data_IF_983295800414
#
_entry.id   IF_983295800414
#
_cell.length_a   1.000
_cell.length_b   1.000
_cell.length_c   1.000
_cell.angle_alpha   90.00
_cell.angle_beta   90.00
_cell.angle_gamma   90.00
#
_symmetry.space_group_name_H-M   'P 1'
#
loop_
_entity.id
_entity.type
_entity.pdbx_description
1 polymer ?
#
# COMPACT_ATOMS: atom_id res chain seq x y z
N UNK A 1 -8.03 -21.30 -3.22
CA UNK A 1 -7.01 -19.89 -4.24
C UNK A 1 -7.13 -19.69 -2.95
N UNK A 2 -7.46 -18.82 -1.81
CA UNK A 2 -6.90 -17.77 -0.83
C UNK A 2 -5.45 -17.81 -0.48
N UNK A 3 -5.32 -18.60 -0.16
CA UNK A 3 -3.65 -18.96 0.46
C UNK A 3 -2.20 -18.88 -0.65
N UNK A 4 -3.13 -18.41 -2.24
CA UNK A 4 -1.82 -18.32 -2.87
C UNK A 4 -2.04 -16.99 -3.34
N UNK A 5 -2.91 -16.07 -3.19
CA UNK A 5 -2.99 -14.71 -3.22
C UNK A 5 -2.48 -13.72 -2.18
N UNK A 6 -2.46 -14.41 -0.60
CA UNK A 6 -2.15 -14.38 0.46
C UNK A 6 -0.46 -14.18 0.68
N UNK A 7 -0.14 -15.37 -0.16
CA UNK A 7 1.26 -15.86 -0.31
C UNK A 7 2.13 -14.27 -1.01
N UNK A 8 1.67 -13.85 -2.34
CA UNK A 8 1.58 -13.12 -3.17
C UNK A 8 1.89 -11.69 -2.53
N UNK A 9 0.72 -11.63 -1.86
CA UNK A 9 1.18 -10.11 -0.65
C UNK A 9 1.61 -10.42 0.14
N UNK A 10 2.41 -11.57 1.08
CA UNK A 10 3.29 -11.62 1.72
C UNK A 10 4.71 -11.09 1.06
N UNK A 11 5.06 -11.49 -0.05
CA UNK A 11 5.79 -11.27 -0.45
C UNK A 11 6.39 -9.97 -1.34
N UNK A 12 5.26 -8.98 -1.56
CA UNK A 12 5.35 -7.52 -1.44
C UNK A 12 5.94 -7.30 -0.59
N UNK A 13 5.30 -7.35 0.96
CA UNK A 13 5.86 -6.90 2.53
C UNK A 13 7.18 -7.06 2.31
N UNK A 14 7.73 -8.80 2.38
CA UNK A 14 8.98 -8.93 2.87
C UNK A 14 10.15 -8.14 1.10
N UNK A 15 9.50 -7.70 0.40
CA UNK A 15 10.53 -7.01 -0.29
C UNK A 15 10.58 -5.30 0.29
N UNK A 16 9.64 -4.97 0.60
CA UNK A 16 10.00 -3.67 1.38
C UNK A 16 10.30 -3.89 2.59
N UNK A 17 10.71 -5.06 3.48
CA UNK A 17 11.64 -5.25 4.82
C UNK A 17 12.94 -5.40 4.45
N UNK A 18 13.28 -6.32 3.19
CA UNK A 18 14.76 -6.49 2.63
C UNK A 18 15.08 -5.11 2.44
N UNK A 19 14.31 -4.41 1.15
CA UNK A 19 14.90 -2.88 0.82
C UNK A 19 15.61 -2.49 2.30
N UNK A 20 14.48 -2.34 2.91
CA UNK A 20 14.65 -1.50 4.36
C UNK A 20 16.02 -1.98 5.20
N UNK A 21 16.31 -3.03 5.13
CA UNK A 21 17.18 -3.79 6.17
C UNK A 21 18.76 -4.35 5.43
N UNK A 22 18.29 -4.35 3.86
CA UNK A 22 19.73 -4.68 3.17
C UNK A 22 20.37 -4.09 2.34
N UNK A 23 19.06 -3.11 1.35
CA UNK A 23 19.01 -2.55 0.36
C UNK A 23 19.35 -0.79 1.02
N UNK A 24 19.12 -0.16 1.75
CA UNK A 24 18.66 0.68 2.40
C UNK A 24 20.67 0.78 2.39
N UNK A 25 21.10 0.13 3.52
CA UNK A 25 22.32 0.47 4.04
C UNK A 25 23.46 0.06 3.23
N UNK A 26 23.27 -0.50 2.19
CA UNK A 26 23.99 -0.68 1.04
C UNK A 26 24.61 0.04 0.03
N UNK A 27 22.89 0.70 -0.11
CA UNK A 27 23.03 2.18 -1.24
C UNK A 27 23.79 3.24 -0.53
N UNK A 28 23.60 3.45 0.57
CA UNK A 28 24.49 4.48 1.44
C UNK A 28 25.87 4.52 1.15
N UNK A 29 26.37 3.13 1.28
CA UNK A 29 27.78 2.11 1.37
C UNK A 29 28.36 2.88 -0.21
N UNK A 30 27.13 2.33 -1.39
CA UNK A 30 27.66 3.02 -2.97
C UNK A 30 26.95 4.29 -3.16
N UNK A 31 27.00 5.23 -2.84
CA UNK A 31 26.71 6.69 -2.50
C UNK A 31 28.06 7.08 -2.32
N UNK A 32 28.59 6.92 -1.39
CA UNK A 32 29.81 7.64 -0.44
C UNK A 32 31.18 7.12 -1.74
N UNK A 33 30.73 5.43 -2.08
CA UNK A 33 32.17 4.81 -3.21
C UNK A 33 32.20 5.95 -4.42
N UNK A 34 30.84 5.94 -4.50
CA UNK A 34 30.63 6.95 -5.92
C UNK A 34 31.31 8.21 -5.52
N UNK A 35 30.89 9.18 -4.36
CA UNK A 35 31.71 10.24 -3.65
C UNK A 35 32.96 10.41 -3.94
N UNK A 36 33.55 9.47 -3.44
CA UNK A 36 35.21 9.01 -3.13
C UNK A 36 36.02 8.73 -4.57
N UNK A 37 35.08 8.43 -5.41
CA UNK A 37 35.46 7.67 -7.24
C UNK A 37 35.43 9.05 -7.72
N UNK A 38 34.32 10.03 -7.24
CA UNK A 38 34.36 11.30 -7.96
C UNK A 38 35.63 12.11 -7.32
N UNK A 39 35.64 12.59 -6.44
CA UNK A 39 37.18 13.16 -5.53
C UNK A 39 38.19 12.86 -6.46
N UNK A 40 38.43 11.32 -6.37
CA UNK A 40 39.51 11.09 -7.11
C UNK A 40 39.75 11.38 -8.87
N UNK A 41 38.74 11.16 -9.50
CA UNK A 41 38.50 11.92 -11.02
C UNK A 41 39.23 13.68 -10.38
N UNK A 42 38.34 14.02 -10.24
CA UNK A 42 38.13 15.85 -10.03
C UNK A 42 39.75 16.23 -9.59
N UNK A 43 40.79 15.13 -9.00
CA UNK A 43 41.97 15.46 -8.43
C UNK A 43 42.71 15.11 -9.70
N UNK A 44 42.73 14.21 -10.54
CA UNK A 44 43.72 13.24 -11.19
C UNK A 44 43.33 14.29 -12.79
N UNK A 45 42.18 14.70 -12.60
CA UNK A 45 41.91 15.54 -14.13
C UNK A 45 42.05 16.78 -14.47
N UNK A 46 41.79 17.47 -13.15
CA UNK A 46 41.81 18.95 -13.37
C UNK A 46 40.91 19.42 -13.37
N UNK A 47 39.99 19.79 -12.57
CA UNK A 47 38.80 21.05 -12.39
C UNK A 47 37.85 21.03 -13.84
N UNK A 48 37.54 19.60 -14.43
CA UNK A 48 36.41 19.48 -15.48
C UNK A 48 35.29 18.35 -15.45
N UNK A 49 35.46 18.04 -14.28
CA UNK A 49 34.56 16.55 -14.20
C UNK A 49 33.07 17.65 -13.18
N UNK A 50 32.02 17.34 -14.72
CA UNK A 50 31.03 18.39 -14.21
C UNK A 50 30.13 17.34 -13.02
N UNK A 51 28.94 18.35 -12.35
CA UNK A 51 28.17 18.50 -11.45
C UNK A 51 27.82 17.11 -10.74
N UNK A 52 28.37 17.43 -8.94
CA UNK A 52 27.72 16.52 -8.03
C UNK A 52 25.87 16.79 -8.84
N UNK A 53 25.69 15.13 -9.31
CA UNK A 53 24.11 15.24 -9.83
C UNK A 53 23.42 15.22 -8.52
N UNK A 54 22.27 16.07 -8.64
CA UNK A 54 21.19 16.23 -7.37
C UNK A 54 21.17 14.78 -6.81
N UNK A 55 20.30 14.93 -5.75
CA UNK A 55 20.03 13.82 -4.69
C UNK A 55 19.07 12.53 -5.86
N UNK A 56 18.90 12.96 -6.87
CA UNK A 56 18.04 12.16 -7.23
C UNK A 56 18.71 10.70 -8.31
N UNK A 57 19.81 11.23 -8.14
CA UNK A 57 20.88 10.23 -9.34
C UNK A 57 21.73 9.88 -8.49
N UNK A 58 21.16 9.76 -7.05
CA UNK A 58 21.97 8.42 -6.47
C UNK A 58 21.57 7.41 -6.08
N UNK A 59 21.99 6.07 -5.85
CA UNK A 59 21.85 4.85 -5.77
C UNK A 59 21.17 4.59 -4.78
N UNK A 60 20.79 5.43 -3.43
CA UNK A 60 20.33 5.48 -2.82
C UNK A 60 18.63 6.24 -2.51
N UNK A 61 18.56 6.82 -4.02
CA UNK A 61 17.46 7.34 -4.33
C UNK A 61 16.68 6.30 -5.27
N UNK A 62 17.58 5.66 -5.72
CA UNK A 62 16.52 4.72 -7.24
C UNK A 62 16.05 3.10 -5.16
N UNK A 63 16.83 3.39 -4.28
CA UNK A 63 16.52 2.25 -3.66
C UNK A 63 14.92 2.73 -3.00
N UNK A 64 14.95 4.31 -2.26
CA UNK A 64 13.24 4.37 -2.18
C UNK A 64 12.46 4.51 -3.06
N UNK A 65 12.43 4.77 -4.39
CA UNK A 65 12.08 4.73 -5.45
C UNK A 65 11.58 3.07 -5.48
N UNK A 66 12.39 2.12 -5.25
CA UNK A 66 11.67 0.86 -5.54
C UNK A 66 11.11 0.19 -4.18
N UNK A 67 11.38 1.01 -2.79
CA UNK A 67 10.48 0.72 -1.81
C UNK A 67 9.09 1.54 -1.80
N UNK A 68 8.90 2.94 -2.26
CA UNK A 68 7.62 3.72 -2.89
C UNK A 68 6.88 2.36 -3.80
N UNK A 69 7.58 2.16 -4.94
CA UNK A 69 6.94 1.51 -5.78
C UNK A 69 6.31 -0.08 -5.23
N UNK A 70 6.83 -0.71 -4.38
CA UNK A 70 6.31 -2.01 -3.66
C UNK A 70 4.94 -1.53 -2.68
N UNK A 71 5.68 -0.36 -1.82
CA UNK A 71 4.48 0.19 -1.26
C UNK A 71 3.33 0.76 -2.06
N UNK A 72 3.12 1.52 -3.05
CA UNK A 72 2.03 1.70 -3.71
C UNK A 72 1.59 0.09 -4.57
N UNK A 73 2.06 -0.97 -4.49
CA UNK A 73 1.47 -2.12 -5.09
C UNK A 73 1.10 -2.92 -4.26
N UNK A 74 1.28 -3.16 -2.81
CA UNK A 74 0.34 -3.50 -1.63
C UNK A 74 -0.40 -2.74 -1.67
N UNK A 75 -0.97 -1.02 -1.66
CA UNK A 75 -1.89 -0.90 -0.93
C UNK A 75 -3.04 -0.97 -2.07
N UNK A 76 -2.18 -0.95 -3.96
CA UNK A 76 -2.88 -1.13 -5.03
C UNK A 76 -4.19 -2.85 -4.41
N UNK A 77 -2.98 -3.58 -3.71
CA UNK A 77 -3.68 -4.87 -4.03
C UNK A 77 -4.97 -4.94 -2.57
N UNK A 78 -4.35 -4.09 -1.62
CA UNK A 78 -5.23 -3.73 -0.38
C UNK A 78 -6.91 -3.33 -0.73
N UNK A 79 -6.79 -2.50 -1.69
CA UNK A 79 -7.54 -1.93 -2.33
C UNK A 79 -9.03 -2.75 -3.08
N UNK A 80 -7.89 -3.53 -4.28
CA UNK A 80 -8.72 -4.61 -4.94
C UNK A 80 -9.58 -5.74 -3.90
N UNK A 81 -8.82 -6.10 -2.53
CA UNK A 81 -9.72 -6.80 -1.88
C UNK A 81 -10.57 -6.01 -1.15
N UNK A 82 -10.41 -4.99 -0.50
CA UNK A 82 -11.51 -3.99 0.09
C UNK A 82 -12.75 -3.73 -1.03
N UNK A 83 -12.66 -3.41 -2.03
CA UNK A 83 -13.35 -3.45 -3.37
C UNK A 83 -13.96 -4.27 -3.85
N UNK A 84 -13.56 -5.65 -3.63
CA UNK A 84 -14.32 -6.66 -3.14
C UNK A 84 -15.19 -7.28 -2.41
N UNK A 85 -14.56 -6.96 -0.75
CA UNK A 85 -15.05 -7.26 0.41
C UNK A 85 -16.56 -6.55 0.58
N UNK A 86 -16.82 -5.29 -0.29
CA UNK A 86 -17.57 -4.26 -0.13
C UNK A 86 -18.93 -4.47 -1.15
N UNK A 87 -18.22 -4.95 -2.09
CA UNK A 87 -18.92 -5.78 -3.31
C UNK A 87 -20.06 -6.99 -2.82
N UNK A 88 -19.30 -8.02 -2.11
CA UNK A 88 -19.73 -9.09 -1.70
C UNK A 88 -20.53 -8.61 -0.20
N UNK A 89 -20.30 -7.71 0.39
CA UNK A 89 -21.33 -7.06 1.40
C UNK A 89 -23.07 -6.33 0.90
N UNK A 90 -22.53 -5.72 -0.05
CA UNK A 90 -23.51 -5.38 -0.61
C UNK A 90 -24.65 -6.13 -1.26
N UNK A 91 -23.95 -7.22 -1.72
CA UNK A 91 -24.86 -7.94 -2.19
C UNK A 91 -25.51 -9.21 -1.08
N UNK A 92 -24.73 -9.39 -0.31
CA UNK A 92 -25.54 -10.08 0.86
C UNK A 92 -26.30 -9.15 1.24
N UNK A 93 -26.30 -7.91 2.13
CA UNK A 93 -27.40 -6.83 1.93
C UNK A 93 -28.43 -6.47 1.00
N UNK A 94 -28.17 -7.06 0.01
CA UNK A 94 -29.55 -6.98 -0.86
C UNK A 94 -30.30 -8.73 -1.12
N UNK A 95 -30.05 -9.37 -0.57
CA UNK A 95 -30.08 -10.72 -0.60
C UNK A 95 -31.21 -10.80 1.10
N UNK A 96 -30.48 -9.89 1.60
CA UNK A 96 -31.33 -10.13 3.09
C UNK A 96 -32.31 -9.31 3.09
N UNK A 97 -32.65 -8.11 2.64
CA UNK A 97 -33.25 -6.97 2.56
C UNK A 97 -34.70 -7.90 1.14
N UNK A 98 -34.47 -8.53 0.39
CA UNK A 98 -35.49 -9.50 -0.48
C UNK A 98 -35.73 -10.64 0.74
N UNK A 99 -35.21 -11.03 1.24
CA UNK A 99 -35.76 -12.29 2.33
C UNK A 99 -36.78 -11.68 3.22
N UNK A 100 -36.43 -10.24 3.74
CA UNK A 100 -37.66 -9.46 4.64
C UNK A 100 -38.95 -9.06 3.82
N UNK A 101 -38.29 -8.42 2.83
CA UNK A 101 -39.31 -8.22 1.98
C UNK A 101 -40.83 -9.34 1.50
N UNK A 102 -40.25 -10.80 0.82
CA UNK A 102 -40.36 -12.07 1.10
C UNK A 102 -41.56 -12.65 2.29
N UNK A 103 -40.61 -12.49 3.35
CA UNK A 103 -41.21 -12.45 5.16
C UNK A 103 -42.43 -11.75 5.08
N UNK A 104 -42.13 -10.33 4.92
CA UNK A 104 -43.30 -9.64 5.05
C UNK A 104 -44.50 -9.82 4.55
N UNK A 105 -44.27 -9.92 2.66
CA UNK A 105 -45.54 -10.40 2.00
C UNK A 105 -46.26 -11.82 2.04
N UNK A 106 -45.46 -12.43 2.79
CA UNK A 106 -45.87 -14.11 3.47
C UNK A 106 -47.15 -13.76 4.61
N UNK A 107 -47.34 -12.57 4.71
CA UNK A 107 -47.72 -12.77 6.11
C UNK A 107 -49.65 -12.30 5.48
N UNK A 108 -50.22 -13.57 4.87
CA UNK A 108 -52.17 -13.48 5.15
C UNK A 108 -52.60 -14.28 6.09
N UNK A 109 -53.56 -13.34 6.92
CA UNK A 109 -53.80 -13.55 8.53
C UNK A 109 -54.38 -15.25 8.39
N UNK A 110 -53.62 -15.75 8.52
CA UNK A 110 -54.65 -17.47 9.22
C UNK A 110 -55.40 -16.99 10.67
N UNK A 111 -56.31 -17.09 10.54
CA UNK A 111 -57.24 -16.99 11.24
C UNK A 111 -57.30 -18.48 12.42
N UNK A 112 -57.33 -18.49 14.07
CA UNK A 112 -57.62 -20.22 14.75
C UNK A 112 -56.57 -20.74 14.24
N UNK A 113 -55.73 -21.55 15.11
CA UNK A 113 -56.41 -21.48 16.77
C UNK A 113 -55.03 -21.85 17.69
N UNK A 114 -55.21 -21.42 19.09
CA UNK A 114 -53.89 -21.60 19.97
C UNK A 114 -54.03 -23.29 20.46
N UNK A 115 -52.62 -23.42 20.13
CA UNK A 115 -51.71 -24.52 21.44
C UNK A 115 -50.89 -25.33 21.04
N UNK A 116 -49.69 -24.43 21.88
CA UNK A 116 -48.58 -25.78 22.06
C UNK A 116 -48.06 -26.08 20.64
N UNK A 117 -46.51 -25.69 20.42
CA UNK A 117 -45.49 -24.63 21.65
C UNK A 117 -44.74 -26.44 21.55
N UNK A 118 -43.33 -26.30 20.84
CA UNK A 118 -41.98 -26.56 21.08
C UNK A 118 -41.04 -26.60 19.85
N UNK A 119 -41.35 -25.29 19.74
CA UNK A 119 -40.28 -24.88 18.59
C UNK A 119 -39.20 -24.37 19.23
N UNK A 120 -37.79 -24.95 19.23
CA UNK A 120 -36.55 -24.47 19.55
C UNK A 120 -36.21 -23.22 19.17
N UNK A 121 -36.04 -22.36 20.00
CA UNK A 121 -35.22 -20.87 19.92
C UNK A 121 -33.99 -20.96 19.17
N UNK A 122 -33.92 -21.01 17.89
CA UNK A 122 -32.67 -20.25 17.26
C UNK A 122 -32.67 -18.80 17.48
N UNK A 123 -31.95 -18.16 18.36
CA UNK A 123 -31.78 -16.77 18.93
C UNK A 123 -31.90 -16.20 17.10
N UNK A 124 -32.70 -14.87 16.88
CA UNK A 124 -31.65 -14.02 15.91
C UNK A 124 -29.94 -13.78 16.51
N UNK A 125 -29.28 -14.10 15.93
CA UNK A 125 -28.17 -13.89 16.15
C UNK A 125 -27.63 -12.51 15.88
N UNK A 126 -27.75 -11.74 16.58
CA UNK A 126 -27.78 -9.90 16.61
C UNK A 126 -26.25 -9.92 16.11
N UNK A 127 -25.93 -8.91 15.54
CA UNK A 127 -24.78 -8.00 14.79
C UNK A 127 -23.58 -8.91 14.70
N UNK A 128 -23.47 -10.17 14.55
CA UNK A 128 -22.13 -10.52 14.47
C UNK A 128 -21.82 -10.10 12.95
N UNK A 129 -21.37 -8.75 12.54
CA UNK A 129 -20.64 -8.31 11.36
C UNK A 129 -19.70 -9.29 10.89
N UNK A 130 -19.66 -9.80 9.63
CA UNK A 130 -18.88 -10.93 8.83
C UNK A 130 -17.75 -10.48 9.34
N UNK A 131 -16.47 -11.17 9.44
CA UNK A 131 -15.40 -11.32 10.51
C UNK A 131 -14.28 -10.35 9.39
N UNK A 132 -14.89 -9.73 8.45
CA UNK A 132 -13.90 -8.49 7.89
C UNK A 132 -13.63 -7.46 9.10
N UNK A 133 -12.86 -7.72 9.61
CA UNK A 133 -11.54 -6.76 10.68
C UNK A 133 -11.93 -5.54 9.74
N UNK A 134 -12.66 -4.37 10.56
CA UNK A 134 -12.69 -3.16 9.66
C UNK A 134 -11.25 -3.00 10.52
N UNK A 135 -10.32 -2.66 9.97
CA UNK A 135 -8.71 -2.83 10.14
C UNK A 135 -8.81 -1.18 10.07
N UNK A 136 -8.63 -0.43 11.06
CA UNK A 136 -8.67 0.86 11.28
C UNK A 136 -7.18 1.47 11.00
N UNK A 137 -6.25 0.61 9.97
CA UNK A 137 -5.25 1.54 9.04
C UNK A 137 -5.54 2.24 8.69
N UNK A 138 -5.36 3.51 8.50
CA UNK A 138 -5.53 4.00 7.62
C UNK A 138 -4.71 4.35 6.37
N UNK A 139 -5.67 4.09 5.50
CA UNK A 139 -5.17 3.58 3.95
C UNK A 139 -3.94 4.51 3.89
N UNK A 140 -2.79 3.83 3.91
CA UNK A 140 -1.58 4.01 3.12
C UNK A 140 -2.36 5.05 1.83
N UNK A 141 -1.94 6.60 2.01
CA UNK A 141 -2.66 8.01 1.33
C UNK A 141 -2.07 8.19 -0.30
N UNK A 142 -1.05 6.90 -0.72
CA UNK A 142 -0.84 6.77 -2.16
C UNK A 142 -1.67 7.23 -3.13
N UNK A 143 -2.70 6.54 -2.84
CA UNK A 143 -3.96 6.75 -3.91
C UNK A 143 -4.89 8.09 -3.95
N UNK A 144 -4.81 8.31 -2.96
CA UNK A 144 -5.20 9.51 -2.39
C UNK A 144 -4.42 10.61 -2.95
N UNK A 145 -3.23 10.56 -3.15
CA UNK A 145 -2.10 11.31 -3.98
C UNK A 145 -2.52 11.16 -5.40
N UNK A 146 -2.25 10.33 -5.37
CA UNK A 146 -2.71 10.07 -7.17
C UNK A 146 -3.60 10.61 -7.92
N UNK A 147 -5.20 10.58 -6.61
CA UNK A 147 -6.28 10.73 -7.09
C UNK A 147 -6.60 12.38 -7.19
N UNK A 148 -5.80 13.30 -6.02
CA UNK A 148 -6.01 14.25 -6.00
C UNK A 148 -5.35 15.10 -7.06
N UNK A 149 -4.09 14.35 -7.71
CA UNK A 149 -3.48 15.02 -8.57
C UNK A 149 -4.35 14.41 -10.13
N UNK A 150 -4.11 13.13 -10.72
CA UNK A 150 -5.07 13.44 -11.98
C UNK A 150 -6.49 12.95 -11.56
N UNK A 151 -7.37 13.57 -10.65
CA UNK A 151 -8.51 12.81 -10.83
C UNK A 151 -8.95 11.30 -10.89
N UNK A 152 -10.07 11.64 -10.21
CA UNK A 152 -10.97 10.18 -10.04
C UNK A 152 -10.80 8.85 -11.62
N UNK A 153 -10.56 10.26 -12.29
CA UNK A 153 -11.35 9.37 -13.70
C UNK A 153 -10.11 9.20 -14.46
N UNK A 154 -8.75 9.21 -13.75
CA UNK A 154 -7.40 8.67 -14.42
C UNK A 154 -7.69 7.66 -15.38
N UNK A 155 -7.41 7.51 -16.58
CA UNK A 155 -7.13 5.90 -17.19
C UNK A 155 -6.28 5.13 -16.77
N UNK A 156 -7.29 3.70 -16.77
CA UNK A 156 -6.46 2.59 -16.16
C UNK A 156 -5.30 2.56 -17.08
N UNK A 157 -4.10 2.84 -16.28
CA UNK A 157 -3.35 2.03 -17.68
C UNK A 157 -2.66 1.11 -17.93
N UNK A 158 -3.56 0.91 -19.39
CA UNK A 158 -3.00 -0.16 -20.16
C UNK A 158 -2.30 -0.73 -20.86
N UNK A 159 -0.74 -1.80 -20.16
CA UNK A 159 0.28 -2.14 -20.81
C UNK A 159 1.27 -1.20 -21.27
N UNK A 160 1.23 0.22 -20.62
CA UNK A 160 2.47 0.95 -20.69
C UNK A 160 3.36 0.18 -19.32
N UNK A 161 5.13 0.69 -19.91
CA UNK A 161 6.19 0.63 -18.83
C UNK A 161 5.26 1.31 -17.52
N UNK A 162 5.19 1.01 -16.47
CA UNK A 162 4.42 1.33 -14.98
C UNK A 162 5.33 2.48 -14.29
N UNK A 163 6.85 2.35 -15.19
CA UNK A 163 7.75 3.65 -14.31
C UNK A 163 7.79 4.80 -15.49
N UNK A 164 6.84 4.89 -16.76
CA UNK A 164 6.77 6.12 -17.39
C UNK A 164 5.51 6.19 -17.05
N UNK A 165 5.04 5.96 -16.50
CA UNK A 165 3.27 6.22 -16.11
C UNK A 165 2.72 7.72 -15.63
N UNK A 166 1.51 8.22 -15.81
CA UNK A 166 1.32 9.67 -15.40
C UNK A 166 0.95 9.54 -13.47
N UNK A 167 0.27 8.25 -13.67
CA UNK A 167 0.13 7.52 -12.56
C UNK A 167 1.51 7.75 -11.37
N UNK A 168 2.32 6.88 -11.75
CA UNK A 168 3.68 6.62 -11.46
C UNK A 168 4.54 7.89 -10.84
N UNK A 169 4.48 9.27 -11.95
CA UNK A 169 4.96 10.27 -11.86
C UNK A 169 4.07 11.35 -10.73
N UNK A 170 2.73 11.13 -11.26
CA UNK A 170 1.91 11.94 -10.16
C UNK A 170 2.59 11.75 -8.74
N UNK A 171 2.53 10.31 -8.50
CA UNK A 171 2.91 9.46 -7.26
C UNK A 171 4.61 10.12 -5.97
N UNK A 172 5.72 10.34 -7.23
CA UNK A 172 7.03 10.79 -7.31
C UNK A 172 7.14 11.93 -6.62
N UNK A 173 6.20 12.76 -7.46
CA UNK A 173 5.71 14.02 -7.40
C UNK A 173 5.25 14.21 -5.83
N UNK A 174 4.55 13.33 -5.94
CA UNK A 174 3.45 14.33 -4.14
C UNK A 174 4.40 13.78 -3.01
N UNK A 175 5.04 12.35 -3.62
CA UNK A 175 5.90 11.37 -2.19
C UNK A 175 6.80 12.35 -1.96
N UNK A 176 7.69 12.95 -3.14
CA UNK A 176 9.12 13.52 -3.04
C UNK A 176 9.48 14.62 -1.99
N UNK A 177 8.66 14.92 -0.98
CA UNK A 177 9.01 15.21 0.12
C UNK A 177 9.07 14.14 1.73
N UNK A 178 8.68 13.23 1.39
CA UNK A 178 9.27 12.17 2.12
C UNK A 178 10.13 11.06 1.89
N UNK A 179 10.37 11.03 0.66
CA UNK A 179 11.73 10.42 -0.02
C UNK A 179 12.89 11.24 0.44
N UNK A 180 12.54 12.42 0.43
CA UNK A 180 14.00 13.50 0.95
C UNK A 180 14.19 13.12 2.81
N UNK A 181 13.20 12.74 3.27
CA UNK A 181 13.12 12.32 4.97
C UNK A 181 13.37 11.10 4.79
N UNK A 182 13.63 10.27 3.54
CA UNK A 182 14.20 8.74 3.95
C UNK A 182 15.78 8.75 4.19
N UNK A 183 15.65 9.37 2.75
CA UNK A 183 17.49 9.78 2.69
C UNK A 183 18.19 10.07 3.28
N UNK A 184 17.42 11.38 4.32
CA UNK A 184 18.17 11.97 4.95
C UNK A 184 17.91 10.96 6.33
N UNK A 185 16.93 9.97 6.55
CA UNK A 185 17.28 9.41 7.47
C UNK A 185 18.27 7.53 7.34
N UNK A 186 18.33 7.34 6.06
CA UNK A 186 19.22 6.63 5.82
C UNK A 186 20.96 7.24 6.19
N UNK A 187 20.62 8.56 5.74
CA UNK A 187 22.10 9.02 6.10
C UNK A 187 22.25 9.28 7.78
N UNK A 188 21.41 9.61 8.82
CA UNK A 188 21.61 9.96 10.00
C UNK A 188 21.70 8.87 10.78
N UNK A 189 21.05 7.36 10.29
CA UNK A 189 21.26 6.22 10.77
C UNK A 189 23.30 5.76 11.39
N UNK A 190 23.99 6.47 10.47
CA UNK A 190 25.16 6.44 11.09
C UNK A 190 26.08 7.85 12.05
N UNK A 191 25.19 8.61 11.81
CA UNK A 191 25.71 9.65 12.76
C UNK A 191 25.54 9.03 14.21
N UNK A 192 24.50 8.28 14.93
CA UNK A 192 24.61 7.69 16.00
C UNK A 192 24.83 6.78 16.37
N UNK A 193 25.56 5.59 15.51
CA UNK A 193 27.04 4.66 15.62
C UNK A 193 28.30 5.46 15.84
N UNK A 194 28.36 6.16 15.01
CA UNK A 194 29.99 6.46 15.35
C UNK A 194 29.92 7.55 16.79
N UNK A 195 29.03 7.91 16.87
CA UNK A 195 29.15 8.67 18.02
C UNK A 195 29.22 7.82 19.80
N UNK A 196 28.28 6.29 19.45
CA UNK A 196 28.62 5.79 20.86
C UNK A 196 30.22 5.16 20.60
N UNK A 197 30.98 4.87 19.94
CA UNK A 197 32.21 4.65 19.57
C UNK A 197 33.41 5.38 20.09
N UNK A 198 33.56 6.61 20.73
CA UNK A 198 34.28 7.39 21.54
C UNK A 198 34.46 7.68 23.10
#
# INVERSE_FOLDING_TARGET
MVGRKDRVFQRKIYNIVDIDEALVPAAVLEDEWDRLVADQIRREKGRGAEGEGGPATTFSWSVQLARLWWEWRVERTWQDWTARGTALNELVEQERALAEQEKAGSAKPARRDAAQDHQRPTRPRDGVRPNVAEHPAPPLPLLSAINARLGRDAPAETGKDPFVSASWAALVEAEQPRLMRWLARGAAGRNGDAAASR
#
